data_IF_221313762665
#
_entry.id   IF_221313762665
#
_cell.length_a   1.000
_cell.length_b   1.000
_cell.length_c   1.000
_cell.angle_alpha   90.00
_cell.angle_beta   90.00
_cell.angle_gamma   90.00
#
_symmetry.space_group_name_H-M   'P 1'
#
loop_
_entity.id
_entity.type
_entity.pdbx_description
1 polymer ?
#
# COMPACT_ATOMS: atom_id res chain seq x y z
N UNK A 1 -18.37 12.07 -24.90
CA UNK A 1 -18.82 12.75 -23.40
C UNK A 1 -17.96 11.96 -22.72
N UNK A 2 -16.97 12.13 -22.03
CA UNK A 2 -15.99 11.32 -20.61
C UNK A 2 -17.12 10.81 -19.76
N UNK A 3 -16.99 9.03 -19.87
CA UNK A 3 -18.38 8.86 -18.47
C UNK A 3 -17.97 9.07 -17.37
N UNK A 4 -18.48 9.69 -16.46
CA UNK A 4 -18.76 10.48 -15.26
C UNK A 4 -18.85 9.00 -14.36
N UNK A 5 -18.12 8.52 -14.45
CA UNK A 5 -17.59 6.99 -12.95
C UNK A 5 -16.70 7.69 -12.11
N UNK A 6 -16.58 7.72 -10.83
CA UNK A 6 -15.77 7.48 -9.62
C UNK A 6 -15.37 6.67 -9.20
N UNK A 7 -15.41 5.72 -10.10
CA UNK A 7 -15.58 3.66 -9.64
C UNK A 7 -15.14 3.29 -10.75
N UNK A 8 -13.77 2.35 -10.71
CA UNK A 8 -13.45 1.61 -11.55
C UNK A 8 -14.24 0.38 -12.03
N UNK A 9 -14.78 -0.01 -13.16
CA UNK A 9 -15.16 -1.48 -13.36
C UNK A 9 -15.21 -2.35 -13.25
N UNK A 10 -16.14 -3.18 -12.30
CA UNK A 10 -15.06 -4.26 -11.93
C UNK A 10 -15.73 -5.28 -12.95
N UNK A 11 -16.24 -5.11 -14.02
CA UNK A 11 -16.36 -6.53 -15.53
C UNK A 11 -15.65 -6.17 -16.14
N UNK A 12 -15.62 -6.77 -16.60
CA UNK A 12 -13.98 -7.04 -17.59
C UNK A 12 -15.07 -7.40 -18.55
N UNK A 13 -14.78 -6.32 -20.18
CA UNK A 13 -15.66 -6.67 -20.97
C UNK A 13 -15.71 -7.77 -21.97
N UNK A 14 -16.81 -8.10 -22.24
CA UNK A 14 -16.91 -9.59 -23.35
C UNK A 14 -15.57 -9.50 -24.56
N UNK A 15 -15.22 -8.44 -25.18
CA UNK A 15 -14.49 -8.54 -26.30
C UNK A 15 -13.02 -8.80 -25.43
N UNK A 16 -12.31 -8.64 -24.24
CA UNK A 16 -11.34 -9.08 -23.35
C UNK A 16 -11.43 -10.73 -22.75
N UNK A 17 -13.33 -10.82 -22.56
CA UNK A 17 -12.71 -12.37 -21.67
C UNK A 17 -13.08 -13.40 -22.56
N UNK A 18 -12.88 -12.85 -24.08
CA UNK A 18 -13.07 -13.93 -24.90
C UNK A 18 -12.04 -14.70 -25.36
N UNK A 19 -11.97 -16.33 -25.62
CA UNK A 19 -10.75 -16.95 -26.31
C UNK A 19 -9.73 -17.49 -25.14
N UNK A 20 -9.52 -18.18 -24.77
CA UNK A 20 -8.42 -18.52 -23.65
C UNK A 20 -7.83 -19.74 -24.34
N UNK A 21 -6.60 -20.02 -24.73
CA UNK A 21 -5.53 -20.66 -24.89
C UNK A 21 -5.58 -21.25 -23.67
N UNK A 22 -5.55 -22.54 -23.70
CA UNK A 22 -5.31 -23.37 -22.29
C UNK A 22 -3.55 -23.47 -21.98
N UNK A 23 -3.13 -22.68 -21.29
CA UNK A 23 -1.59 -23.05 -20.91
C UNK A 23 -0.78 -24.24 -21.17
N UNK A 24 0.05 -25.18 -21.70
CA UNK A 24 1.07 -25.93 -22.08
C UNK A 24 1.39 -26.54 -20.65
N UNK A 25 1.29 -27.88 -20.59
CA UNK A 25 1.76 -28.57 -18.92
C UNK A 25 3.38 -27.93 -18.52
N UNK A 26 4.10 -27.15 -19.54
CA UNK A 26 5.49 -26.44 -19.25
C UNK A 26 4.85 -25.54 -18.91
N UNK A 27 4.14 -24.37 -19.14
CA UNK A 27 3.55 -23.44 -18.79
C UNK A 27 2.84 -23.20 -17.27
N UNK A 28 1.71 -23.91 -17.52
CA UNK A 28 0.98 -24.32 -16.21
C UNK A 28 1.99 -24.69 -14.84
N UNK A 29 2.99 -25.52 -14.92
CA UNK A 29 4.31 -25.56 -14.02
C UNK A 29 4.81 -24.59 -13.14
N UNK A 30 4.81 -23.20 -14.14
CA UNK A 30 5.35 -22.02 -13.88
C UNK A 30 4.32 -21.37 -13.81
N UNK A 31 3.39 -21.15 -13.50
CA UNK A 31 1.97 -20.54 -13.21
C UNK A 31 1.56 -20.74 -12.09
N UNK A 32 1.48 -19.25 -11.24
CA UNK A 32 0.96 -19.37 -9.87
C UNK A 32 2.23 -19.63 -8.99
N UNK A 33 3.25 -19.37 -9.11
CA UNK A 33 4.83 -19.45 -8.67
C UNK A 33 4.82 -18.75 -7.51
N UNK A 34 5.29 -18.53 -6.32
CA UNK A 34 5.26 -17.48 -5.25
C UNK A 34 6.94 -17.23 -4.83
N UNK A 35 7.11 -15.92 -4.51
CA UNK A 35 8.29 -15.74 -4.14
C UNK A 35 8.49 -14.95 -3.45
N UNK A 36 8.92 -14.86 -2.13
CA UNK A 36 9.59 -13.89 -1.27
C UNK A 36 10.55 -12.72 -1.81
N UNK A 37 9.91 -11.53 -2.14
CA UNK A 37 11.11 -10.56 -2.87
C UNK A 37 11.90 -9.87 -1.75
N UNK A 38 10.85 -9.34 -0.86
CA UNK A 38 11.33 -8.64 0.14
C UNK A 38 10.76 -9.19 1.75
N UNK A 39 11.47 -9.49 2.49
CA UNK A 39 11.02 -10.14 3.76
C UNK A 39 11.61 -9.65 5.28
N UNK A 40 10.71 -8.78 5.61
CA UNK A 40 10.82 -7.77 6.75
C UNK A 40 10.87 -8.67 8.50
N UNK A 41 9.44 -9.47 8.81
CA UNK A 41 9.27 -10.00 9.14
C UNK A 41 8.23 -11.50 9.15
N UNK A 42 7.34 -11.88 10.08
CA UNK A 42 6.58 -12.90 9.80
C UNK A 42 5.33 -12.21 9.51
N UNK A 43 4.86 -13.45 8.50
CA UNK A 43 3.19 -13.32 7.57
C UNK A 43 2.24 -12.88 8.67
N UNK A 44 1.63 -11.99 8.53
CA UNK A 44 0.60 -10.95 9.57
C UNK A 44 1.28 -10.29 11.07
N UNK A 45 2.33 -10.15 10.91
CA UNK A 45 2.76 -9.13 11.57
C UNK A 45 3.58 -8.11 11.29
N UNK A 46 3.23 -8.18 9.43
CA UNK A 46 3.52 -7.19 8.89
C UNK A 46 2.39 -6.84 7.50
N UNK A 47 2.65 -5.63 6.82
CA UNK A 47 1.80 -5.74 5.64
C UNK A 47 2.44 -6.13 4.57
N UNK A 48 1.50 -6.98 3.91
CA UNK A 48 2.07 -8.12 2.61
C UNK A 48 1.26 -7.42 1.39
N UNK A 49 2.38 -7.40 0.89
CA UNK A 49 1.97 -6.49 -0.28
C UNK A 49 2.74 -7.49 -1.95
N UNK A 50 1.95 -8.32 -2.62
CA UNK A 50 1.61 -8.82 -3.51
C UNK A 50 1.32 -8.22 -5.01
N UNK A 51 2.39 -8.56 -5.82
CA UNK A 51 2.56 -8.35 -6.83
C UNK A 51 2.48 -9.55 -8.00
N UNK A 52 1.49 -9.16 -8.73
CA UNK A 52 1.30 -9.72 -9.69
C UNK A 52 1.67 -9.46 -11.22
N UNK A 53 2.62 -9.98 -12.33
CA UNK A 53 2.33 -9.63 -13.33
C UNK A 53 1.33 -10.26 -14.23
N UNK A 54 1.08 -8.82 -15.28
CA UNK A 54 0.35 -9.33 -16.59
C UNK A 54 0.81 -9.21 -17.87
N UNK A 55 0.77 -9.89 -18.56
CA UNK A 55 1.02 -10.15 -20.11
C UNK A 55 2.47 -10.24 -20.20
N UNK A 56 3.02 -11.09 -19.01
CA UNK A 56 4.49 -11.65 -18.98
C UNK A 56 4.22 -13.02 -19.58
N UNK A 57 4.75 -13.71 -20.06
CA UNK A 57 4.85 -14.86 -21.17
C UNK A 57 5.33 -15.81 -20.12
N UNK A 58 5.48 -17.57 -20.21
CA UNK A 58 6.27 -18.42 -19.34
C UNK A 58 7.99 -18.17 -19.43
N UNK A 59 8.89 -17.15 -20.41
CA UNK A 59 9.42 -16.69 -20.93
C UNK A 59 9.93 -15.56 -20.50
N UNK A 60 9.00 -14.85 -19.80
CA UNK A 60 9.10 -13.04 -19.56
C UNK A 60 9.25 -13.15 -18.19
N UNK A 61 8.81 -14.53 -17.28
CA UNK A 61 9.03 -14.17 -15.62
C UNK A 61 9.96 -13.69 -15.31
N UNK A 62 10.95 -14.02 -15.47
CA UNK A 62 12.20 -13.11 -15.56
C UNK A 62 12.31 -11.86 -15.09
N UNK A 63 11.75 -11.26 -16.32
CA UNK A 63 11.94 -9.59 -16.72
C UNK A 63 10.03 -9.05 -15.62
N UNK A 64 9.35 -10.09 -15.29
CA UNK A 64 8.27 -9.32 -14.50
C UNK A 64 9.04 -9.40 -12.83
N UNK A 65 9.64 -10.46 -12.60
CA UNK A 65 10.36 -9.89 -11.58
C UNK A 65 11.28 -8.86 -11.06
N UNK A 66 11.93 -8.55 -12.45
CA UNK A 66 12.98 -7.51 -12.63
C UNK A 66 12.24 -5.97 -12.46
N UNK A 67 11.18 -5.94 -12.99
CA UNK A 67 10.60 -4.82 -13.29
C UNK A 67 9.47 -4.53 -11.49
N UNK A 68 8.69 -5.70 -10.82
CA UNK A 68 9.02 -5.86 -9.31
C UNK A 68 9.48 -5.36 -8.48
N UNK A 69 10.84 -5.17 -8.87
CA UNK A 69 11.85 -5.10 -7.67
C UNK A 69 12.79 -3.57 -7.79
N UNK A 70 12.48 -3.56 -9.11
CA UNK A 70 12.68 -1.62 -9.16
C UNK A 70 11.53 -1.15 -9.13
N UNK A 71 10.23 -1.59 -9.48
CA UNK A 71 9.03 -0.80 -8.77
C UNK A 71 9.20 -0.89 -7.61
N UNK A 72 9.08 -1.81 -6.38
CA UNK A 72 9.15 -1.62 -5.29
C UNK A 72 10.51 -0.53 -4.64
N UNK A 73 11.47 -0.89 -4.87
CA UNK A 73 12.84 0.49 -4.96
C UNK A 73 12.23 1.82 -5.04
N UNK A 74 11.95 1.97 -6.04
CA UNK A 74 10.92 3.35 -6.36
C UNK A 74 10.01 3.72 -5.70
N UNK A 75 8.86 3.02 -5.28
CA UNK A 75 7.81 3.21 -4.75
C UNK A 75 8.35 3.23 -2.81
N UNK A 76 9.17 2.28 -2.62
CA UNK A 76 9.56 2.65 -1.41
C UNK A 76 10.48 3.94 -0.85
N UNK A 77 11.13 4.28 -1.86
CA UNK A 77 11.45 5.70 -1.90
C UNK A 77 10.40 7.01 -1.35
N UNK A 78 9.70 6.70 -1.67
CA UNK A 78 8.42 7.89 -1.95
C UNK A 78 7.79 8.09 -0.27
N UNK A 79 7.96 9.33 0.05
CA UNK A 79 6.86 8.95 1.20
C UNK A 79 5.51 9.15 1.33
N UNK A 80 4.53 8.05 2.51
CA UNK A 80 5.12 7.38 3.52
C UNK A 80 5.56 6.45 3.60
N UNK A 81 5.99 5.46 2.34
CA UNK A 81 6.82 3.96 2.33
C UNK A 81 7.72 4.03 2.36
N UNK A 82 9.09 5.25 2.69
CA UNK A 82 10.22 5.07 3.17
C UNK A 82 10.59 5.27 4.20
N UNK A 83 9.82 5.92 5.46
CA UNK A 83 10.07 5.51 6.68
C UNK A 83 9.33 4.84 7.05
N UNK A 84 8.44 4.08 6.25
CA UNK A 84 7.60 2.73 7.37
C UNK A 84 8.02 1.48 6.42
N UNK A 85 9.19 1.41 5.57
CA UNK A 85 9.58 0.07 5.16
C UNK A 85 9.58 -0.91 5.11
N UNK A 86 10.05 -1.27 6.69
CA UNK A 86 10.44 -1.95 7.60
C UNK A 86 8.66 -2.85 7.91
N UNK A 87 7.60 -2.36 7.56
CA UNK A 87 6.56 -2.57 7.98
C UNK A 87 6.18 -3.61 6.65
N UNK A 88 6.49 -3.56 5.73
CA UNK A 88 6.27 -4.48 4.34
C UNK A 88 7.13 -5.64 4.38
N UNK A 89 6.40 -6.78 4.05
CA UNK A 89 6.93 -7.58 2.92
C UNK A 89 6.33 -7.61 1.68
N UNK A 90 7.07 -7.82 0.59
CA UNK A 90 6.66 -7.61 -0.17
C UNK A 90 6.54 -9.02 -1.34
N UNK A 91 5.70 -9.76 -1.83
CA UNK A 91 5.41 -11.13 -2.56
C UNK A 91 5.41 -11.36 -4.63
N UNK A 92 6.28 -12.03 -4.81
CA UNK A 92 5.57 -12.04 -6.33
C UNK A 92 5.05 -13.39 -6.47
N UNK A 93 3.63 -13.14 -7.63
CA UNK A 93 2.91 -14.40 -7.81
C UNK A 93 3.06 -14.06 -9.51
N UNK A 94 3.48 -15.01 -9.70
CA UNK A 94 3.52 -15.51 -11.43
C UNK A 94 2.39 -15.88 -12.04
N UNK A 95 2.29 -14.69 -12.86
CA UNK A 95 0.39 -15.06 -13.27
C UNK A 95 1.17 -15.46 -15.05
N UNK A 96 1.26 -16.11 -15.33
CA UNK A 96 1.53 -16.92 -16.84
C UNK A 96 0.27 -16.43 -18.15
N UNK A 97 0.77 -15.14 -18.98
CA UNK A 97 0.42 -15.03 -19.96
C UNK A 97 0.33 -15.80 -21.33
N UNK A 98 -0.37 -16.03 -22.07
CA UNK A 98 -0.60 -16.60 -23.86
C UNK A 98 0.29 -15.94 -24.34
N UNK A 99 -0.36 -14.46 -24.20
CA UNK A 99 0.59 -13.48 -24.72
C UNK A 99 1.23 -12.62 -24.29
N UNK A 100 2.40 -11.99 -24.83
CA UNK A 100 3.52 -10.72 -24.30
C UNK A 100 2.40 -9.43 -24.56
N UNK A 101 2.22 -8.50 -23.67
CA UNK A 101 2.02 -7.42 -23.62
C UNK A 101 0.41 -7.42 -23.05
N UNK A 102 0.21 -5.91 -23.17
CA UNK A 102 -1.73 -5.74 -22.73
C UNK A 102 -2.74 -5.28 -24.13
N UNK A 103 -4.20 -5.82 -23.79
CA UNK A 103 -4.95 -5.37 -24.52
C UNK A 103 -5.02 -3.45 -24.93
N UNK A 104 -5.63 -3.40 -26.23
CA UNK A 104 -5.57 -1.59 -25.67
C UNK A 104 -4.67 -0.91 -26.03
N UNK A 105 -3.47 -2.02 -26.40
CA UNK A 105 -2.19 -1.08 -26.66
C UNK A 105 -1.04 -1.97 -27.97
N UNK A 106 -1.03 -1.60 -28.99
CA UNK A 106 -1.17 0.18 -29.04
C UNK A 106 -2.45 0.99 -29.58
N UNK A 107 -3.26 -0.13 -29.88
CA UNK A 107 -4.98 0.67 -30.30
C UNK A 107 -6.25 -0.37 -29.56
N UNK A 108 -7.00 0.40 -29.21
CA UNK A 108 -8.16 0.61 -28.56
C UNK A 108 -8.60 -1.23 -29.03
N UNK A 109 -8.44 -1.08 -30.05
CA UNK A 109 -9.03 -2.28 -30.64
C UNK A 109 -8.02 -3.70 -30.53
N UNK A 110 -7.11 -3.70 -30.00
CA UNK A 110 -6.17 -4.37 -29.90
C UNK A 110 -6.56 -5.33 -28.25
N UNK A 111 -6.89 -7.13 -28.96
CA UNK A 111 -7.32 -7.76 -27.94
C UNK A 111 -5.90 -9.17 -27.44
N UNK A 112 -5.62 -8.82 -26.10
CA UNK A 112 -4.47 -10.13 -25.93
C UNK A 112 -5.19 -10.77 -24.71
N UNK A 113 -4.71 -12.47 -24.61
CA UNK A 113 -4.77 -12.95 -24.30
C UNK A 113 -4.05 -13.01 -23.18
N UNK A 114 -4.23 -12.52 -22.06
CA UNK A 114 -3.32 -12.32 -20.85
C UNK A 114 -3.77 -12.78 -19.60
N UNK A 115 -3.01 -13.28 -18.91
CA UNK A 115 -3.50 -14.12 -17.49
C UNK A 115 -4.71 -13.21 -16.72
N UNK A 116 -4.41 -12.18 -16.64
CA UNK A 116 -5.17 -11.20 -15.14
C UNK A 116 -6.53 -10.19 -16.53
N UNK A 117 -5.95 -10.38 -17.71
CA UNK A 117 -6.82 -9.45 -18.78
C UNK A 117 -6.80 -8.47 -18.54
N UNK A 118 -5.83 -7.90 -18.23
CA UNK A 118 -5.40 -6.15 -17.94
C UNK A 118 -5.63 -5.38 -19.71
N UNK A 119 -6.20 -4.33 -19.09
CA UNK A 119 -6.40 -3.75 -20.50
C UNK A 119 -6.44 -2.10 -20.46
N UNK A 120 -6.41 -1.37 -21.43
CA UNK A 120 -6.44 -0.13 -21.92
C UNK A 120 -7.70 0.84 -21.85
N UNK A 121 -8.01 1.94 -21.86
CA UNK A 121 -9.37 2.19 -22.70
C UNK A 121 -10.44 2.01 -21.51
N UNK A 122 -10.64 1.10 -20.50
CA UNK A 122 -11.41 1.17 -19.86
C UNK A 122 -12.24 2.48 -19.49
N UNK A 123 -13.78 2.47 -19.60
CA UNK A 123 -14.45 3.23 -19.55
C UNK A 123 -13.91 4.25 -20.46
N UNK A 124 -13.78 4.12 -21.69
CA UNK A 124 -13.21 5.28 -22.75
C UNK A 124 -12.23 5.85 -22.77
N UNK A 125 -11.59 5.56 -21.58
CA UNK A 125 -10.59 6.84 -20.73
C UNK A 125 -8.67 6.08 -21.22
N UNK A 126 -8.34 6.36 -22.13
CA UNK A 126 -7.09 5.39 -22.52
C UNK A 126 -6.13 5.05 -21.62
N UNK A 127 -5.78 6.33 -20.71
CA UNK A 127 -4.94 5.27 -19.47
C UNK A 127 -5.41 4.49 -18.68
N UNK A 128 -6.60 4.52 -18.64
CA UNK A 128 -7.40 3.87 -17.22
C UNK A 128 -7.00 2.23 -17.65
N UNK A 129 -6.13 1.74 -16.71
CA UNK A 129 -5.40 0.09 -16.76
C UNK A 129 -6.37 -0.64 -15.92
N UNK A 130 -7.78 -1.52 -16.38
CA UNK A 130 -8.17 -2.01 -16.03
C UNK A 130 -7.96 -3.25 -15.71
N UNK A 131 -8.39 -4.73 -14.64
CA UNK A 131 -7.30 -5.81 -14.89
C UNK A 131 -9.59 -6.57 -14.26
N UNK A 132 -9.39 -7.60 -14.90
CA UNK A 132 -10.41 -8.82 -14.62
C UNK A 132 -10.09 -9.14 -12.83
N UNK A 133 -10.85 -8.67 -11.68
CA UNK A 133 -10.77 -8.54 -10.18
C UNK A 133 -10.73 -10.05 -9.86
N UNK A 134 -11.90 -10.58 -10.60
CA UNK A 134 -11.33 -12.78 -9.84
C UNK A 134 -10.57 -13.23 -10.21
N UNK A 135 -9.82 -13.06 -11.32
CA UNK A 135 -8.68 -13.39 -11.72
C UNK A 135 -7.64 -12.82 -10.81
N UNK A 136 -7.62 -12.04 -10.55
CA UNK A 136 -6.43 -11.32 -9.47
C UNK A 136 -6.46 -11.85 -8.36
N UNK A 137 -7.48 -12.31 -7.48
CA UNK A 137 -8.26 -12.91 -6.65
C UNK A 137 -7.58 -13.94 -6.15
N UNK A 138 -8.02 -14.57 -7.87
CA UNK A 138 -7.49 -16.24 -7.81
C UNK A 138 -6.18 -16.22 -7.81
N UNK A 139 -5.14 -15.26 -8.00
CA UNK A 139 -3.67 -15.49 -7.78
C UNK A 139 -3.46 -14.46 -6.71
N UNK A 140 -3.16 -13.60 -6.34
CA UNK A 140 -3.90 -13.37 -4.54
C UNK A 140 -3.45 -14.18 -3.98
N UNK A 141 -4.65 -14.96 -3.77
CA UNK A 141 -4.82 -16.71 -2.95
C UNK A 141 -4.27 -17.39 -3.11
N UNK A 142 -2.67 -17.25 -3.72
CA UNK A 142 -1.73 -18.55 -3.43
C UNK A 142 -0.43 -17.52 -2.36
N UNK A 143 -0.47 -16.46 -2.06
CA UNK A 143 0.34 -15.59 -1.83
C UNK A 143 0.08 -15.90 -0.17
N UNK A 144 1.47 -15.87 0.79
CA UNK A 144 0.61 -16.40 2.21
C UNK A 144 0.03 -15.67 2.79
N UNK A 145 -0.10 -14.59 2.95
CA UNK A 145 -0.98 -13.31 2.89
C UNK A 145 -0.85 -12.12 1.52
N UNK A 146 -2.15 -11.70 1.80
CA UNK A 146 -2.34 -10.65 1.04
C UNK A 146 -3.34 -9.49 1.52
N UNK A 147 -2.92 -8.07 1.46
CA UNK A 147 -3.32 -6.93 2.49
C UNK A 147 -3.35 -5.55 1.10
N UNK A 148 -2.47 -6.07 0.15
CA UNK A 148 -1.93 -4.70 -1.04
C UNK A 148 -2.15 -5.86 -2.18
N UNK A 149 -2.32 -5.37 -3.27
CA UNK A 149 -2.37 -6.35 -4.46
C UNK A 149 -2.05 -4.99 -5.29
N UNK A 150 -0.58 -5.15 -6.42
CA UNK A 150 -0.38 -4.40 -6.97
C UNK A 150 -0.14 -5.14 -8.70
N UNK A 151 -0.64 -5.02 -9.13
CA UNK A 151 -0.69 -5.76 -10.62
C UNK A 151 0.18 -4.61 -11.80
N UNK A 152 1.39 -5.49 -11.97
CA UNK A 152 2.31 -4.84 -13.20
C UNK A 152 1.99 -5.47 -14.48
N UNK A 153 1.45 -4.71 -15.69
CA UNK A 153 1.09 -5.26 -17.04
C UNK A 153 2.47 -4.14 -17.69
N UNK A 154 1.95 -5.87 -18.39
CA UNK A 154 3.48 -5.61 -19.69
C UNK A 154 3.08 -4.55 -20.81
N UNK A 155 3.73 -3.56 -20.42
CA UNK A 155 3.80 -1.98 -21.07
C UNK A 155 4.51 -1.10 -21.19
N UNK A 156 4.96 -0.44 -22.37
CA UNK A 156 5.51 1.16 -21.77
C UNK A 156 4.92 1.85 -21.94
N UNK A 157 3.28 1.81 -22.16
CA UNK A 157 2.39 3.04 -22.27
C UNK A 157 1.80 3.32 -20.99
N UNK A 158 1.52 4.82 -20.77
CA UNK A 158 0.81 5.25 -19.59
C UNK A 158 -0.01 4.94 -19.47
N UNK A 159 -0.57 4.20 -17.78
CA UNK A 159 -1.12 4.53 -17.04
C UNK A 159 -1.53 3.33 -16.08
N UNK A 160 -2.74 3.27 -15.29
CA UNK A 160 -3.11 2.71 -14.22
C UNK A 160 -3.72 3.21 -13.69
N UNK A 161 -4.25 2.49 -12.42
CA UNK A 161 -5.86 2.39 -11.72
C UNK A 161 -6.16 1.66 -10.28
N UNK A 162 -6.58 2.77 -9.53
CA UNK A 162 -6.71 1.87 -7.85
C UNK A 162 -8.02 1.60 -8.27
N UNK A 163 -8.06 0.65 -7.44
CA UNK A 163 -9.79 -0.03 -6.76
C UNK A 163 -9.44 -0.03 -5.53
N UNK A 164 -10.39 0.36 -4.62
CA UNK A 164 -11.27 0.07 -3.68
C UNK A 164 -12.03 -0.93 -3.23
N UNK A 165 -11.50 -2.25 -2.46
CA UNK A 165 -12.66 -3.19 -3.18
C UNK A 165 -12.03 -4.14 -1.17
N UNK A 166 -13.00 -5.00 -1.02
CA UNK A 166 -12.72 -6.00 0.20
C UNK A 166 -12.95 -7.18 -0.24
N UNK A 167 -11.48 -8.15 -0.40
CA UNK A 167 -11.05 -9.23 -1.39
C UNK A 167 -11.60 -10.01 0.16
N UNK A 168 -12.08 -11.39 -0.62
CA UNK A 168 -12.18 -12.66 0.28
C UNK A 168 -10.71 -13.38 0.70
N UNK A 169 -9.46 -13.06 0.31
CA UNK A 169 -8.57 -13.37 0.92
C UNK A 169 -7.86 -12.14 1.44
N UNK A 170 -8.47 -11.15 1.95
CA UNK A 170 -7.84 -10.24 3.08
C UNK A 170 -7.36 -8.76 2.04
N UNK A 171 -7.31 -8.31 1.14
CA UNK A 171 -6.60 -7.23 0.54
C UNK A 171 -7.97 -6.21 0.55
N UNK A 172 -7.34 -4.95 0.72
CA UNK A 172 -8.41 -4.00 0.29
C UNK A 172 -8.68 -2.93 -0.99
N UNK A 173 -7.76 -3.74 -1.63
CA UNK A 173 -7.33 -2.84 -3.22
C UNK A 173 -6.59 -3.29 -4.33
N UNK A 174 -6.46 -2.97 -5.36
CA UNK A 174 -5.40 -3.25 -6.65
C UNK A 174 -5.38 -1.98 -6.97
N UNK A 175 -4.09 -2.16 -7.01
CA UNK A 175 -2.94 -0.46 -7.66
C UNK A 175 -2.85 -1.61 -8.96
N UNK A 176 -3.03 -1.07 -10.45
CA UNK A 176 -2.40 -0.74 -11.38
C UNK A 176 -1.51 -0.08 -12.24
N UNK A 177 -0.48 -0.93 -12.63
CA UNK A 177 0.50 0.26 -13.20
C UNK A 177 1.21 -0.22 -14.65
N UNK A 178 1.00 0.21 -15.77
CA UNK A 178 2.39 -0.23 -16.69
C UNK A 178 3.55 -0.50 -16.33
N UNK A 179 4.63 -1.49 -16.75
CA UNK A 179 5.43 -1.86 -15.95
C UNK A 179 6.56 -1.06 -16.91
N UNK A 180 6.66 -0.49 -17.88
CA UNK A 180 7.90 -0.19 -18.39
C UNK A 180 7.53 1.64 -18.59
N UNK A 181 6.93 2.61 -18.18
CA UNK A 181 6.75 3.43 -18.50
C UNK A 181 7.16 4.01 -17.45
N UNK A 182 7.76 6.15 -18.33
CA UNK A 182 8.96 6.48 -17.35
C UNK A 182 8.21 6.87 -16.06
N UNK A 183 7.07 7.17 -15.91
CA UNK A 183 6.18 7.72 -14.74
C UNK A 183 5.86 6.69 -13.92
N UNK A 184 5.65 5.48 -14.23
CA UNK A 184 5.28 4.13 -13.92
C UNK A 184 5.22 3.70 -12.33
N UNK A 185 6.56 4.40 -11.82
CA UNK A 185 6.68 4.23 -10.31
C UNK A 185 5.58 5.36 -9.52
N UNK A 186 5.49 6.53 -9.81
CA UNK A 186 4.72 7.69 -9.54
C UNK A 186 3.14 6.97 -10.19
N UNK A 187 2.95 6.51 -10.69
CA UNK A 187 1.24 6.38 -11.30
C UNK A 187 1.19 4.96 -10.11
N UNK A 188 1.78 4.30 -9.58
CA UNK A 188 1.84 2.73 -8.35
C UNK A 188 1.74 3.38 -7.31
N UNK A 189 2.56 4.70 -7.29
CA UNK A 189 2.32 5.21 -5.76
C UNK A 189 0.93 6.12 -5.50
N UNK A 190 0.23 6.53 -6.73
CA UNK A 190 -0.98 7.60 -6.58
C UNK A 190 -1.65 6.41 -6.85
N UNK A 191 -2.12 5.21 -7.51
CA UNK A 191 -2.45 4.32 -7.18
C UNK A 191 -2.88 3.65 -6.05
N UNK A 192 -2.19 3.28 -5.33
CA UNK A 192 -2.30 2.79 -3.92
C UNK A 192 -2.48 3.68 -2.84
N UNK A 193 -2.71 5.12 -3.58
CA UNK A 193 -3.13 6.10 -2.67
C UNK A 193 -4.89 5.96 -2.83
N UNK A 194 -5.09 5.16 -3.76
CA UNK A 194 -6.66 4.62 -3.50
C UNK A 194 -6.85 3.64 -3.04
N UNK A 195 -5.87 2.60 -3.23
CA UNK A 195 -6.10 0.96 -3.29
C UNK A 195 -5.94 0.73 -1.69
N UNK A 196 -5.27 1.29 -1.01
CA UNK A 196 -5.11 1.52 0.41
C UNK A 196 -5.18 2.40 1.41
N UNK A 197 -4.99 4.16 1.08
CA UNK A 197 -5.48 5.13 1.67
C UNK A 197 -6.79 5.54 1.40
N UNK A 198 -7.64 4.98 0.61
CA UNK A 198 -9.37 5.37 0.27
C UNK A 198 -9.16 6.89 -0.11
N UNK A 199 -7.98 7.24 -1.22
CA UNK A 199 -8.22 8.55 -1.36
C UNK A 199 -9.02 8.62 -2.47
N UNK A 200 -9.27 10.21 -2.80
CA UNK A 200 -10.05 10.72 -4.11
C UNK A 200 -9.38 11.16 -5.11
N UNK A 201 -9.53 11.16 -6.23
CA UNK A 201 -8.58 11.85 -7.04
C UNK A 201 -8.90 13.32 -6.96
N UNK A 202 -7.74 14.52 -6.85
CA UNK A 202 -7.55 15.48 -6.72
C UNK A 202 -7.91 16.40 -8.27
N UNK A 203 -7.64 15.69 -9.19
CA UNK A 203 -7.58 16.58 -10.67
C UNK A 203 -9.48 16.53 -10.87
N UNK A 204 -9.28 17.53 -11.85
CA UNK A 204 -10.57 17.64 -12.10
C UNK A 204 -10.48 17.75 -13.89
N UNK A 205 -11.30 17.83 -14.38
CA UNK A 205 -12.19 17.92 -16.09
C UNK A 205 -13.36 19.48 -16.08
N UNK A 206 -12.55 20.51 -16.90
CA UNK A 206 -13.81 21.53 -16.70
C UNK A 206 -14.92 21.09 -17.39
N UNK A 207 -15.81 20.15 -17.99
CA UNK A 207 -16.23 19.70 -19.29
C UNK A 207 -17.71 18.71 -17.80
N UNK A 208 -17.37 18.50 -16.72
CA UNK A 208 -18.02 17.74 -15.82
C UNK A 208 -18.56 19.13 -14.91
N UNK A 209 -18.51 19.98 -14.83
CA UNK A 209 -19.47 20.90 -13.86
C UNK A 209 -19.30 20.96 -12.89
N UNK A 210 -19.97 21.17 -11.99
CA UNK A 210 -20.16 21.45 -10.61
C UNK A 210 -20.99 20.09 -9.59
N UNK A 211 -20.39 19.45 -8.84
CA UNK A 211 -20.63 18.58 -8.17
C UNK A 211 -22.01 18.22 -6.88
N UNK A 212 -22.86 17.95 -7.38
CA UNK A 212 -24.38 18.47 -6.64
C UNK A 212 -24.23 17.26 -5.74
N UNK A 213 -23.53 16.21 -5.70
CA UNK A 213 -23.87 14.70 -5.03
C UNK A 213 -23.86 14.66 -3.49
N UNK A 214 -24.09 14.03 -2.84
CA UNK A 214 -23.53 13.59 -1.16
C UNK A 214 -22.56 14.16 -1.09
N UNK A 215 -21.75 14.67 0.27
CA UNK A 215 -20.31 14.42 0.78
C UNK A 215 -19.80 13.42 0.10
N UNK A 216 -18.62 13.66 -0.08
CA UNK A 216 -17.69 12.41 -0.43
C UNK A 216 -17.37 11.49 0.76
N UNK A 217 -17.00 10.13 0.86
CA UNK A 217 -16.95 9.62 2.14
C UNK A 217 -15.11 9.75 1.80
N UNK A 218 -14.21 10.25 1.11
CA UNK A 218 -13.35 9.97 0.90
C UNK A 218 -12.22 11.00 2.04
N UNK A 219 -10.63 10.99 2.35
CA UNK A 219 -10.50 11.85 3.69
C UNK A 219 -10.09 13.31 2.85
N UNK A 220 -9.64 13.09 1.27
CA UNK A 220 -9.46 14.29 0.79
C UNK A 220 -10.10 15.13 0.04
N UNK A 221 -11.50 14.66 0.19
CA UNK A 221 -12.42 15.34 -0.69
C UNK A 221 -13.81 15.89 -0.04
N UNK A 222 -14.15 17.15 0.07
CA UNK A 222 -15.03 17.18 0.54
C UNK A 222 -16.05 18.98 -0.26
N UNK A 223 -17.18 19.00 0.13
CA UNK A 223 -18.09 19.86 -0.05
C UNK A 223 -18.05 21.43 0.92
N UNK A 224 -17.08 21.09 2.40
CA UNK A 224 -17.28 21.40 3.04
C UNK A 224 -16.21 22.96 2.81
N UNK A 225 -16.49 24.36 3.25
CA UNK A 225 -15.40 25.47 3.62
C UNK A 225 -14.31 24.87 4.68
N UNK A 226 -13.33 25.55 4.48
CA UNK A 226 -12.15 25.20 5.56
C UNK A 226 -13.19 25.59 6.93
N UNK A 227 -13.31 26.63 7.24
CA UNK A 227 -14.39 27.34 7.91
C UNK A 227 -15.25 26.19 8.46
N UNK A 228 -16.13 25.56 7.59
CA UNK A 228 -17.28 24.77 8.06
C UNK A 228 -16.19 23.69 8.84
N UNK A 229 -15.44 23.27 8.09
CA UNK A 229 -14.26 21.63 8.53
C UNK A 229 -14.10 21.75 9.67
N UNK A 230 -13.34 23.34 10.61
CA UNK A 230 -13.13 23.13 11.51
C UNK A 230 -14.01 23.52 12.99
N UNK A 231 -15.04 24.50 12.17
CA UNK A 231 -16.44 23.97 13.57
C UNK A 231 -17.11 23.17 13.57
N UNK A 232 -17.04 22.26 12.79
CA UNK A 232 -18.08 20.66 12.84
C UNK A 232 -16.46 19.75 12.82
N UNK A 233 -15.20 19.99 12.80
CA UNK A 233 -14.51 18.99 13.24
C UNK A 233 -14.71 17.53 12.16
N UNK A 234 -14.59 18.06 10.80
CA UNK A 234 -14.66 17.39 10.25
C UNK A 234 -13.61 17.19 9.38
N UNK A 235 -13.24 16.18 8.15
CA UNK A 235 -12.43 15.89 7.15
C UNK A 235 -10.89 16.00 7.97
N UNK A 236 -10.27 16.99 7.09
CA UNK A 236 -8.70 17.13 7.43
C UNK A 236 -8.77 18.69 8.64
N UNK A 237 -9.69 19.17 9.09
CA UNK A 237 -9.71 20.35 10.03
C UNK A 237 -8.79 20.23 11.12
N UNK A 238 -7.90 19.35 11.25
CA UNK A 238 -6.63 19.59 12.04
C UNK A 238 -5.19 20.01 11.36
N UNK A 239 -5.78 19.76 10.16
CA UNK A 239 -4.13 20.52 9.03
C UNK A 239 -4.53 21.64 8.33
N UNK A 240 -5.66 22.48 8.93
CA UNK A 240 -5.56 23.62 8.33
C UNK A 240 -4.93 24.68 8.77
N UNK A 241 -3.70 25.32 7.47
CA UNK A 241 -3.12 26.10 7.53
C UNK A 241 -2.10 25.79 8.25
N UNK A 242 -1.56 24.43 8.14
CA UNK A 242 -0.13 23.66 7.86
C UNK A 242 0.66 23.53 6.96
N UNK A 243 1.91 23.88 6.81
CA UNK A 243 2.53 23.82 5.56
C UNK A 243 2.66 21.96 4.81
N UNK A 244 2.22 21.12 3.90
CA UNK A 244 2.45 20.89 3.33
C UNK A 244 3.53 20.00 3.03
N UNK A 245 4.01 18.14 3.01
CA UNK A 245 5.00 18.14 2.11
C UNK A 245 5.07 18.12 0.51
N UNK A 246 4.15 18.30 0.22
CA UNK A 246 3.83 18.43 -1.59
C UNK A 246 4.18 19.54 -1.79
N UNK A 247 4.54 20.83 -0.88
CA UNK A 247 4.42 22.01 -1.23
C UNK A 247 4.20 23.19 -0.65
N UNK A 248 2.69 22.52 -0.14
CA UNK A 248 1.32 23.94 -0.10
C UNK A 248 0.95 23.96 1.18
N UNK A 249 -0.06 24.91 1.24
CA UNK A 249 -0.64 24.71 2.62
C UNK A 249 -2.28 23.92 2.27
N UNK A 250 -1.90 23.92 3.63
CA UNK A 250 -3.45 22.78 3.61
C UNK A 250 -4.75 24.04 3.81
N UNK A 251 -5.47 23.47 3.20
CA UNK A 251 -6.82 24.91 3.06
C UNK A 251 -7.80 23.66 2.46
N UNK A 252 -9.15 24.80 1.98
CA UNK A 252 -9.68 23.98 1.02
C UNK A 252 -10.16 24.60 -0.42
N UNK A 253 -9.32 23.95 -1.31
CA UNK A 253 -9.10 24.51 -3.08
C UNK A 253 -10.10 23.88 -3.44
N UNK A 254 -10.90 24.66 -4.23
CA UNK A 254 -12.04 24.09 -4.95
C UNK A 254 -11.87 23.68 -5.95
N UNK A 255 -12.37 22.39 -6.94
CA UNK A 255 -11.71 21.61 -7.46
C UNK A 255 -11.17 20.03 -7.19
N UNK A 256 -11.82 19.14 -7.26
CA UNK A 256 -11.30 17.97 -6.99
C UNK A 256 -12.14 16.93 -7.10
N UNK A 257 -12.21 15.21 -7.37
CA UNK A 257 -12.54 14.09 -7.26
C UNK A 257 -13.45 14.42 -9.07
N UNK A 258 -12.84 14.99 -10.01
CA UNK A 258 -13.24 14.66 -11.43
C UNK A 258 -13.86 16.74 -11.43
N UNK A 259 -14.24 16.85 -10.65
CA UNK A 259 -15.57 18.00 -10.36
C UNK A 259 -14.64 19.81 -10.61
N UNK A 260 -14.12 20.18 -11.57
CA UNK A 260 -14.17 21.76 -11.15
C UNK A 260 -14.54 22.44 -10.19
N UNK A 261 -16.06 22.39 -9.52
CA UNK A 261 -16.61 23.37 -8.74
C UNK A 261 -17.24 22.66 -7.26
N UNK A 262 -17.68 22.84 -6.56
CA UNK A 262 -18.45 22.26 -5.53
C UNK A 262 -17.86 21.12 -4.74
N UNK A 263 -16.65 20.89 -4.96
CA UNK A 263 -15.52 20.10 -4.12
C UNK A 263 -14.80 21.14 -3.90
N UNK A 264 -13.88 20.47 -2.55
CA UNK A 264 -12.72 20.86 -2.29
C UNK A 264 -11.48 20.21 -2.03
N UNK A 265 -10.16 20.08 -2.33
CA UNK A 265 -9.11 19.27 -2.05
C UNK A 265 -8.01 20.08 -1.50
N UNK A 266 -7.66 19.13 -0.32
CA UNK A 266 -6.90 19.81 0.56
C UNK A 266 -5.89 21.02 0.80
N UNK A 267 -4.75 20.53 -0.51
CA UNK A 267 -4.03 21.65 -0.78
C UNK A 267 -4.10 22.24 -2.39
N UNK A 268 -3.14 22.64 -3.16
CA UNK A 268 -3.31 23.33 -4.13
C UNK A 268 -3.14 22.15 -5.45
N UNK A 269 -1.83 21.66 -5.00
CA UNK A 269 -1.59 19.74 -5.86
C UNK A 269 -1.03 19.11 -4.71
N UNK A 270 -1.20 18.09 -5.26
CA UNK A 270 -0.56 16.94 -4.73
C UNK A 270 -0.24 15.16 -5.29
N UNK A 271 0.38 14.31 -5.01
CA UNK A 271 0.39 13.14 -6.08
C UNK A 271 -0.94 12.90 -6.34
N UNK A 272 -2.14 13.31 -5.53
CA UNK A 272 -3.53 12.10 -6.02
C UNK A 272 -4.28 13.77 -6.68
N UNK A 273 -3.52 14.60 -7.21
CA UNK A 273 -3.51 15.41 -8.45
C UNK A 273 -2.71 15.61 -9.92
N UNK A 274 -1.36 15.28 -9.05
CA UNK A 274 -0.36 15.47 -10.54
C UNK A 274 1.03 14.67 -9.67
N UNK A 275 1.30 13.99 -10.72
CA UNK A 275 2.46 12.89 -10.36
C UNK A 275 3.64 13.60 -10.19
N UNK A 276 4.83 12.75 -9.50
CA UNK A 276 6.18 13.57 -9.14
C UNK A 276 5.78 14.75 -8.03
N UNK A 277 5.00 14.39 -7.07
CA UNK A 277 4.77 15.06 -5.46
C UNK A 277 4.58 14.10 -4.64
N UNK A 278 4.72 14.57 -3.37
CA UNK A 278 4.07 13.98 -2.12
C UNK A 278 2.57 13.88 -1.91
N UNK A 279 2.35 13.29 -1.13
CA UNK A 279 1.01 13.00 -0.94
C UNK A 279 0.18 14.51 0.41
N UNK A 280 -0.20 15.17 0.32
CA UNK A 280 -0.83 16.22 1.06
C UNK A 280 -0.88 15.70 2.47
N UNK A 281 -0.77 16.49 3.78
CA UNK A 281 -0.66 15.87 5.00
C UNK A 281 -2.29 15.09 4.95
N UNK A 282 -3.14 15.60 4.80
CA UNK A 282 -4.21 14.50 4.94
C UNK A 282 -4.22 12.80 4.23
N UNK A 283 -3.56 12.94 2.83
CA UNK A 283 -3.47 11.86 2.46
C UNK A 283 -2.11 10.65 2.81
N UNK A 284 -1.25 11.84 3.50
CA UNK A 284 -0.35 11.10 4.27
C UNK A 284 -0.77 10.59 5.52
N UNK A 285 -1.20 11.05 6.02
CA UNK A 285 -2.19 10.80 7.29
C UNK A 285 -3.09 9.17 6.68
N UNK A 286 -3.68 9.64 5.76
CA UNK A 286 -4.50 8.24 5.68
C UNK A 286 -3.76 6.88 5.23
N UNK A 287 -2.76 7.48 3.88
CA UNK A 287 -1.54 6.30 3.83
C UNK A 287 -1.21 5.32 5.19
N UNK A 288 -0.89 6.42 6.13
CA UNK A 288 -0.12 5.69 7.30
C UNK A 288 -1.38 5.29 8.28
N UNK A 289 -2.38 5.34 8.15
CA UNK A 289 -3.65 4.64 8.52
C UNK A 289 -3.75 3.57 7.87
N UNK A 290 -3.69 3.53 6.92
CA UNK A 290 -4.04 2.05 5.84
C UNK A 290 -2.45 1.21 6.09
N UNK A 291 -1.16 1.58 6.46
CA UNK A 291 -0.20 0.99 7.22
C UNK A 291 -0.26 0.03 8.02
N UNK A 292 -1.17 0.72 9.36
CA UNK A 292 -1.22 0.28 10.29
C UNK A 292 -2.60 -0.52 10.69
N UNK A 293 -3.56 -0.55 9.33
CA UNK A 293 -4.75 -1.83 9.29
C UNK A 293 -3.76 -2.73 9.48
N UNK A 294 -2.91 -3.25 8.54
CA UNK A 294 -2.43 -4.56 8.73
C UNK A 294 -1.20 -4.58 9.54
N UNK A 295 -0.24 -3.67 9.39
CA UNK A 295 0.68 -3.99 10.26
C UNK A 295 0.88 -3.14 11.67
N UNK A 296 1.49 -3.77 12.85
CA UNK A 296 2.17 -3.24 13.80
C UNK A 296 3.02 -2.33 13.94
N UNK A 297 3.25 -1.21 14.89
CA UNK A 297 4.79 -0.58 15.02
C UNK A 297 5.83 -1.44 15.58
N UNK A 298 5.47 -2.80 15.76
CA UNK A 298 6.34 -3.36 16.59
C UNK A 298 6.44 -5.21 15.93
N UNK A 299 6.92 -5.34 14.84
CA UNK A 299 7.13 -6.75 14.71
C UNK A 299 8.08 -7.67 15.38
N UNK A 300 7.78 -8.97 15.51
CA UNK A 300 9.06 -9.82 16.34
C UNK A 300 9.52 -10.69 15.43
N UNK A 301 10.16 -11.34 14.95
CA UNK A 301 10.85 -12.47 14.45
C UNK A 301 11.08 -13.77 15.66
N UNK A 302 11.40 -13.33 16.82
CA UNK A 302 11.02 -14.24 17.83
C UNK A 302 9.94 -14.07 19.02
N UNK A 303 9.20 -15.99 18.39
CA UNK A 303 8.11 -16.19 19.58
C UNK A 303 8.12 -16.12 21.19
N UNK A 304 6.78 -15.25 21.35
CA UNK A 304 6.69 -14.97 22.89
C UNK A 304 6.30 -16.28 24.07
N UNK A 305 5.52 -17.07 22.97
CA UNK A 305 5.04 -18.39 23.57
C UNK A 305 5.77 -19.22 24.49
N UNK A 306 7.56 -19.43 24.25
CA UNK A 306 8.24 -20.00 25.15
C UNK A 306 9.39 -19.60 25.82
N UNK A 307 9.59 -19.75 26.99
CA UNK A 307 10.84 -19.11 27.70
C UNK A 307 11.92 -19.75 27.28
N UNK A 308 12.91 -17.95 26.92
CA UNK A 308 14.06 -17.72 26.06
C UNK A 308 14.84 -18.16 27.33
N UNK A 309 15.93 -18.64 26.74
CA UNK A 309 17.57 -18.84 27.42
C UNK A 309 18.25 -17.48 27.43
N UNK A 310 18.90 -17.28 28.46
CA UNK A 310 19.47 -15.69 28.41
C UNK A 310 20.68 -15.98 27.45
N UNK A 311 20.93 -16.32 26.84
CA UNK A 311 21.85 -16.70 25.19
C UNK A 311 20.82 -16.22 24.02
N UNK A 312 19.73 -16.25 24.27
CA UNK A 312 18.59 -16.10 22.91
C UNK A 312 18.91 -14.97 22.45
N UNK A 313 19.18 -15.17 21.29
CA UNK A 313 18.98 -13.50 20.67
C UNK A 313 17.43 -12.95 20.53
N UNK A 314 16.58 -11.72 20.95
CA UNK A 314 15.52 -11.63 20.73
C UNK A 314 15.83 -10.44 19.69
N UNK A 315 15.34 -10.49 18.18
CA UNK A 315 15.36 -9.64 17.03
C UNK A 315 13.68 -9.22 17.09
N UNK A 316 13.79 -7.50 16.95
CA UNK A 316 12.62 -6.55 16.42
C UNK A 316 12.83 -5.85 15.22
N UNK A 317 11.61 -5.45 15.11
CA UNK A 317 11.32 -4.45 13.50
C UNK A 317 10.52 -3.49 14.25
N UNK A 318 10.74 -2.18 13.30
CA UNK A 318 9.77 -1.51 13.83
C UNK A 318 10.56 -0.12 12.83
N UNK A 319 9.35 0.93 12.24
CA UNK A 319 9.60 2.12 11.43
C UNK A 319 10.56 3.03 11.60
N UNK A 320 11.36 3.47 11.13
CA UNK A 320 11.96 4.28 10.89
C UNK A 320 11.88 5.80 11.52
N UNK A 321 10.57 6.13 11.85
CA UNK A 321 9.67 7.16 12.84
C UNK A 321 9.71 6.78 14.12
N UNK A 322 9.83 5.37 14.33
CA UNK A 322 9.33 4.96 15.43
C UNK A 322 11.03 4.77 16.66
N UNK A 323 10.88 5.47 18.26
CA UNK A 323 11.76 4.90 19.24
C UNK A 323 11.27 3.54 20.08
N UNK A 324 12.50 3.15 20.31
CA UNK A 324 11.81 1.89 20.96
C UNK A 324 12.51 1.78 22.31
N UNK A 325 11.81 1.17 23.48
CA UNK A 325 12.79 0.94 24.44
C UNK A 325 12.45 -0.50 24.74
N UNK A 326 13.65 -0.87 26.41
CA UNK A 326 13.08 -2.06 26.73
C UNK A 326 13.18 -1.90 28.23
N UNK A 327 12.36 -3.10 28.78
CA UNK A 327 12.12 -3.16 30.21
C UNK A 327 12.54 -4.31 30.73
N UNK A 328 12.70 -4.46 31.83
CA UNK A 328 13.28 -5.98 32.43
C UNK A 328 11.67 -6.38 33.64
N UNK A 329 11.36 -7.01 33.89
CA UNK A 329 10.37 -6.76 35.51
C UNK A 329 9.76 -5.25 35.37
N UNK A 330 9.13 -5.03 34.07
CA UNK A 330 8.83 -3.27 34.51
C UNK A 330 9.95 -1.96 34.39
N UNK A 331 11.49 -2.90 34.45
CA UNK A 331 11.87 -1.43 34.99
C UNK A 331 12.87 -1.29 33.20
N UNK A 332 12.84 0.04 33.37
CA UNK A 332 13.59 0.22 31.96
C UNK A 332 15.52 0.30 32.07
N UNK A 333 15.70 -0.59 30.84
CA UNK A 333 17.17 -0.98 30.74
C UNK A 333 17.62 0.99 29.84
N UNK A 334 18.06 1.47 30.28
CA UNK A 334 18.20 2.94 29.21
C UNK A 334 19.09 2.61 28.32
N UNK A 335 20.23 1.73 28.31
CA UNK A 335 21.29 1.46 27.41
C UNK A 335 20.85 0.72 26.36
N UNK A 336 19.88 -0.14 26.17
CA UNK A 336 19.34 -0.48 25.42
C UNK A 336 18.23 0.21 24.83
N UNK A 337 17.93 1.67 24.73
CA UNK A 337 17.22 2.08 23.85
C UNK A 337 17.51 2.24 22.53
N UNK A 338 16.62 2.20 21.56
CA UNK A 338 17.12 2.21 20.20
C UNK A 338 17.60 0.60 19.40
N UNK A 339 17.79 -0.19 20.31
CA UNK A 339 18.20 -1.52 19.48
C UNK A 339 17.02 -2.49 19.13
N UNK A 340 17.61 -2.78 18.08
CA UNK A 340 16.37 -3.83 17.12
C UNK A 340 16.68 -5.24 17.87
N UNK A 341 18.27 -5.35 18.52
CA UNK A 341 18.65 -6.87 18.87
C UNK A 341 19.14 -6.82 19.87
N UNK A 342 18.60 -7.35 21.07
CA UNK A 342 19.28 -7.95 22.62
C UNK A 342 18.84 -9.07 23.08
N UNK A 343 19.84 -9.64 23.82
CA UNK A 343 19.60 -10.64 24.45
C UNK A 343 19.58 -10.69 25.99
N UNK A 344 18.61 -11.58 26.88
CA UNK A 344 18.45 -11.12 28.07
C UNK A 344 19.66 -10.87 29.32
N UNK A 345 20.55 -11.66 28.67
CA UNK A 345 21.81 -11.23 29.62
C UNK A 345 22.47 -9.78 28.99
N UNK A 346 22.36 -9.30 28.02
CA UNK A 346 22.71 -8.11 27.33
C UNK A 346 22.06 -6.74 28.66
N UNK A 347 20.66 -7.02 28.87
CA UNK A 347 19.76 -6.58 29.58
C UNK A 347 19.44 -6.58 31.05
N UNK A 348 20.56 -7.37 31.35
CA UNK A 348 21.32 -7.45 33.04
C UNK A 348 20.60 -8.48 33.79
N UNK A 349 19.94 -9.54 33.09
CA UNK A 349 19.64 -10.63 33.66
C UNK A 349 20.55 -11.75 33.96
N UNK A 350 20.59 -12.13 35.16
CA UNK A 350 21.75 -12.84 35.82
C UNK A 350 21.11 -14.16 35.60
N UNK A 351 22.01 -15.56 36.12
CA UNK A 351 21.47 -16.79 35.65
C UNK A 351 21.62 -16.90 37.95
N UNK A 352 20.29 -16.56 38.09
CA UNK A 352 19.67 -16.39 39.52
C UNK A 352 18.46 -17.50 39.64
N UNK A 353 18.40 -18.31 38.58
CA UNK A 353 17.06 -19.41 38.32
C UNK A 353 15.99 -19.04 38.70
N UNK A 354 16.06 -17.45 38.35
CA UNK A 354 14.47 -16.37 38.69
C UNK A 354 13.88 -16.73 37.02
N UNK A 355 12.53 -16.65 37.16
CA UNK A 355 11.35 -16.26 35.70
C UNK A 355 11.43 -14.81 35.70
N UNK A 356 12.28 -14.12 35.12
CA UNK A 356 12.01 -12.83 34.29
C UNK A 356 11.32 -12.04 33.50
N UNK A 357 10.86 -11.64 33.04
CA UNK A 357 9.74 -11.00 31.45
C UNK A 357 10.70 -9.45 31.30
N UNK A 358 10.63 -9.79 29.61
CA UNK A 358 11.63 -8.89 29.05
C UNK A 358 10.44 -7.82 28.03
N UNK A 359 10.15 -6.48 28.07
CA UNK A 359 9.38 -6.21 26.91
C UNK A 359 10.07 -5.48 26.21
N UNK A 360 9.71 -5.39 24.93
CA UNK A 360 9.87 -3.85 24.04
C UNK A 360 9.15 -3.17 24.08
N UNK A 361 8.79 -2.04 23.53
CA UNK A 361 7.37 -0.69 23.63
C UNK A 361 8.43 0.01 22.35
N UNK A 362 7.66 0.04 21.44
CA UNK A 362 7.88 0.86 20.30
C UNK A 362 6.62 1.91 20.25
N UNK A 363 7.10 3.16 19.74
CA UNK A 363 6.10 4.49 19.58
C UNK A 363 6.80 5.11 18.43
N UNK A 364 5.97 4.68 17.34
CA UNK A 364 6.16 5.78 16.06
C UNK A 364 5.80 7.13 16.47
N UNK A 365 6.50 8.34 16.36
CA UNK A 365 7.01 9.62 16.79
C UNK A 365 6.78 10.48 15.54
N UNK A 366 6.39 9.91 14.21
CA UNK A 366 5.59 10.80 13.25
C UNK A 366 4.56 11.67 13.56
N UNK A 367 4.81 12.98 12.90
CA UNK A 367 3.81 14.44 12.87
C UNK A 367 3.10 14.05 12.03
N UNK A 368 2.64 13.18 11.02
CA UNK A 368 2.01 13.23 10.43
C UNK A 368 0.29 12.31 10.41
N UNK A 369 0.48 12.44 11.89
CA UNK A 369 -0.77 11.87 12.32
C UNK A 369 -1.16 12.60 13.25
N UNK A 370 -2.73 12.95 13.29
CA UNK A 370 -3.30 14.12 14.23
C UNK A 370 -4.47 13.74 14.36
N UNK A 371 -5.25 12.09 13.74
CA UNK A 371 -6.71 11.79 14.26
C UNK A 371 -6.08 11.10 15.56
N UNK A 372 -7.11 11.20 16.75
CA UNK A 372 -6.74 10.50 18.15
C UNK A 372 -6.69 9.03 17.63
N UNK A 373 -7.78 8.47 17.12
CA UNK A 373 -8.15 7.14 17.01
C UNK A 373 -6.67 6.30 16.32
N UNK A 374 -5.94 6.71 15.02
CA UNK A 374 -4.66 6.45 14.53
C UNK A 374 -3.47 6.50 16.03
N UNK A 375 -3.25 7.63 16.31
CA UNK A 375 -2.75 7.79 17.50
C UNK A 375 -2.07 6.76 18.41
N UNK A 376 -3.65 6.32 18.73
CA UNK A 376 -3.94 4.71 19.33
C UNK A 376 -2.57 3.66 19.08
N UNK A 377 -2.78 3.32 17.61
CA UNK A 377 -2.35 2.56 16.98
C UNK A 377 -0.59 3.10 16.88
N UNK A 378 0.07 3.94 16.92
CA UNK A 378 1.06 4.27 16.66
C UNK A 378 2.43 4.04 17.97
N UNK A 379 1.96 2.64 19.19
CA UNK A 379 2.40 2.41 19.89
C UNK A 379 2.13 0.79 20.30
N UNK A 380 3.16 0.21 20.04
CA UNK A 380 3.03 -1.29 20.39
C UNK A 380 4.22 -1.74 21.67
N UNK A 381 3.42 -2.83 22.33
CA UNK A 381 5.04 -4.03 22.64
C UNK A 381 4.63 -5.38 23.13
N UNK A 382 5.45 -5.62 22.97
CA UNK A 382 5.95 -7.05 23.04
C UNK A 382 6.42 -7.88 23.95
N UNK A 383 5.96 -8.47 24.62
CA UNK A 383 6.40 -9.25 25.96
C UNK A 383 7.41 -10.72 25.48
N UNK A 384 8.82 -11.36 26.06
CA UNK A 384 9.01 -12.87 26.21
C UNK A 384 9.24 -12.99 27.55
N UNK A 385 9.05 -14.39 28.33
CA UNK A 385 9.79 -14.97 29.37
C UNK A 385 10.99 -15.56 29.54
N UNK A 386 11.62 -15.52 29.95
CA UNK A 386 13.34 -15.40 30.45
C UNK A 386 13.34 -16.60 31.27
N UNK A 387 14.11 -17.47 31.29
CA UNK A 387 14.21 -19.06 32.33
C UNK A 387 15.69 -18.38 32.59
N UNK A 388 16.09 -17.73 33.60
CA UNK A 388 17.48 -17.43 34.17
C UNK A 388 18.09 -18.94 34.57
N UNK A 389 18.01 -19.78 33.87
CA UNK A 389 19.19 -21.05 34.37
C UNK A 389 20.56 -20.90 33.57
#
# INVERSE_FOLDING_TARGET
>A
SHPRHTEVPAATPDRIARADRALSASEAAADGDVSAVIQTGPVGDKLDVVFIGDGYTSAQQGDFHADLRSKWDQMSAVEPYASYKELFNVWSVDAVSNQSGVSGDPGKDVVKDTALKSYFWCDDIERLLCVDTAKVESYAAKAPDADLVVVLSNSTKYGGAGYTLTSQVGYDGIATASSDHADSDQVAVHETGHSLGKLADEYYYDDYGTYTGAEPGESNATKLTAAQMTSQQKKWYRWIGQTSPDGGTVGAYEGGRYYPKGINRPTDNSIMRTLGREFSLPGREAMIAGFYQHAGVLGSNTGTGTALKRDATIKVTFPASASITWSVDGTEVTAARGKSSVTPASLGITADGQAHTITAKATDNTKAVKDPALQKKLTASRTWKVAAS
#
